data_IF_580228234132
#
_entry.id   IF_580228234132
#
_cell.length_a   1.000
_cell.length_b   1.000
_cell.length_c   1.000
_cell.angle_alpha   90.00
_cell.angle_beta   90.00
_cell.angle_gamma   90.00
#
_symmetry.space_group_name_H-M   'P 1'
#
loop_
_entity.id
_entity.type
_entity.pdbx_description
1 polymer ?
#
# COMPACT_ATOMS: atom_id res chain seq x y z
N UNK A 1 -32.30 24.73 -40.64
CA UNK A 1 -32.91 25.00 -42.01
C UNK A 1 -31.18 24.30 -42.48
N UNK A 2 -31.60 23.11 -42.86
CA UNK A 2 -32.35 22.63 -44.11
C UNK A 2 -31.99 23.09 -45.44
N UNK A 3 -31.05 22.33 -46.27
CA UNK A 3 -31.50 21.05 -46.75
C UNK A 3 -30.62 20.29 -47.61
N UNK A 4 -31.13 18.71 -47.44
CA UNK A 4 -29.89 17.46 -48.09
C UNK A 4 -30.73 17.33 -49.34
N UNK A 5 -30.45 17.16 -50.14
CA UNK A 5 -30.97 16.49 -51.67
C UNK A 5 -30.76 15.25 -52.03
N UNK A 6 -31.66 14.25 -51.87
CA UNK A 6 -31.87 12.50 -52.10
C UNK A 6 -31.44 12.62 -53.70
N UNK A 7 -30.69 11.31 -53.81
CA UNK A 7 -31.53 10.15 -55.06
C UNK A 7 -30.40 9.56 -55.91
N UNK A 8 -30.30 8.02 -55.80
CA UNK A 8 -30.74 6.80 -55.68
C UNK A 8 -30.21 5.84 -56.11
N UNK A 9 -30.55 4.95 -56.38
CA UNK A 9 -30.34 3.64 -56.92
C UNK A 9 -29.36 2.55 -56.18
N UNK A 10 -29.78 1.38 -55.35
CA UNK A 10 -30.16 0.44 -55.44
C UNK A 10 -29.18 -1.06 -55.69
N UNK A 11 -28.97 -1.71 -54.84
CA UNK A 11 -29.32 -3.17 -55.15
C UNK A 11 -28.57 -4.00 -54.16
N UNK A 12 -29.75 -5.32 -53.53
CA UNK A 12 -29.94 -5.86 -52.97
C UNK A 12 -28.25 -7.05 -53.42
N UNK A 13 -27.90 -7.67 -52.84
CA UNK A 13 -27.51 -9.43 -52.86
C UNK A 13 -27.34 -9.76 -51.41
N UNK A 14 -28.42 -10.83 -50.96
CA UNK A 14 -27.90 -11.65 -49.44
C UNK A 14 -26.95 -12.47 -49.97
N UNK A 15 -26.41 -12.92 -49.03
CA UNK A 15 -25.09 -13.89 -49.49
C UNK A 15 -25.48 -14.48 -47.97
N UNK A 16 -26.20 -15.87 -48.49
CA UNK A 16 -25.88 -16.96 -46.92
C UNK A 16 -25.01 -17.99 -46.87
N UNK A 17 -24.48 -18.69 -46.14
CA UNK A 17 -23.53 -19.33 -46.02
C UNK A 17 -23.57 -20.53 -46.72
N UNK A 18 -22.58 -21.49 -47.65
CA UNK A 18 -23.05 -22.90 -48.53
C UNK A 18 -22.96 -23.91 -47.53
N UNK A 19 -23.80 -24.03 -47.93
CA UNK A 19 -24.50 -26.11 -47.90
C UNK A 19 -22.88 -26.99 -48.39
N UNK A 20 -22.59 -27.74 -47.40
CA UNK A 20 -21.77 -28.92 -47.55
C UNK A 20 -22.77 -30.33 -46.83
N UNK A 21 -22.46 -31.37 -48.88
CA UNK A 21 -23.71 -32.46 -49.02
C UNK A 21 -22.12 -33.95 -48.18
N UNK A 22 -22.79 -33.95 -47.18
CA UNK A 22 -21.39 -35.95 -46.88
C UNK A 22 -22.50 -36.64 -46.81
N UNK A 23 -21.57 -37.77 -47.64
CA UNK A 23 -22.66 -38.79 -47.92
C UNK A 23 -21.80 -40.14 -47.15
N UNK A 24 -22.59 -40.56 -46.20
CA UNK A 24 -22.37 -42.10 -45.83
C UNK A 24 -21.46 -42.41 -44.51
N UNK A 25 -22.04 -43.59 -43.95
CA UNK A 25 -21.70 -44.53 -42.69
C UNK A 25 -21.96 -44.34 -41.56
N UNK A 26 -22.91 -44.35 -40.59
CA UNK A 26 -23.28 -44.56 -39.21
C UNK A 26 -22.20 -45.25 -38.90
N UNK A 27 -21.41 -45.74 -38.14
CA UNK A 27 -20.56 -46.79 -37.34
C UNK A 27 -21.24 -46.44 -35.65
N UNK A 28 -21.50 -47.43 -35.64
CA UNK A 28 -22.13 -47.74 -34.10
C UNK A 28 -21.39 -46.74 -33.28
N UNK A 29 -22.07 -45.83 -32.61
CA UNK A 29 -21.23 -45.33 -30.78
C UNK A 29 -21.45 -46.49 -29.59
N UNK A 30 -20.16 -46.70 -29.36
CA UNK A 30 -19.64 -47.19 -28.20
C UNK A 30 -20.25 -46.10 -26.98
N UNK A 31 -20.87 -46.58 -25.83
CA UNK A 31 -20.68 -45.65 -25.04
C UNK A 31 -19.68 -44.87 -24.24
N UNK A 32 -19.28 -43.85 -24.22
CA UNK A 32 -18.52 -42.94 -23.76
C UNK A 32 -18.40 -42.86 -22.50
N UNK A 33 -18.30 -43.31 -21.25
CA UNK A 33 -18.42 -43.15 -19.63
C UNK A 33 -17.63 -41.77 -19.93
N UNK A 34 -19.04 -41.27 -19.68
CA UNK A 34 -18.28 -39.39 -19.25
C UNK A 34 -17.96 -39.65 -17.72
N UNK A 35 -16.41 -39.75 -17.02
CA UNK A 35 -16.15 -39.68 -15.80
C UNK A 35 -16.30 -38.11 -15.74
N UNK A 36 -17.20 -37.39 -14.66
CA UNK A 36 -16.98 -36.31 -14.53
C UNK A 36 -15.53 -36.09 -13.09
N UNK A 37 -14.75 -35.48 -13.79
CA UNK A 37 -13.82 -35.11 -12.64
C UNK A 37 -14.36 -33.76 -12.21
N UNK A 38 -14.75 -34.06 -11.11
CA UNK A 38 -14.87 -32.83 -9.89
C UNK A 38 -13.77 -32.29 -9.55
N UNK A 39 -13.77 -31.18 -10.59
CA UNK A 39 -12.87 -30.01 -9.97
C UNK A 39 -13.18 -29.13 -8.53
N UNK A 40 -13.05 -30.05 -7.74
CA UNK A 40 -12.74 -29.33 -6.33
C UNK A 40 -11.75 -28.31 -6.40
N UNK A 41 -12.60 -27.23 -6.48
CA UNK A 41 -11.82 -25.63 -5.99
C UNK A 41 -11.28 -25.81 -4.53
N UNK A 42 -10.20 -26.34 -4.28
CA UNK A 42 -9.39 -25.84 -2.67
C UNK A 42 -9.41 -24.48 -2.71
N UNK A 43 -10.45 -23.88 -1.90
CA UNK A 43 -9.91 -22.72 -1.57
C UNK A 43 -8.95 -22.87 -0.87
N UNK A 44 -7.80 -22.28 -1.19
CA UNK A 44 -6.36 -22.27 -0.60
C UNK A 44 -6.72 -20.78 0.19
N UNK A 45 -6.95 -20.88 1.17
CA UNK A 45 -6.97 -20.13 3.00
C UNK A 45 -5.62 -19.65 2.53
N UNK A 46 -4.90 -18.29 1.85
CA UNK A 46 -3.60 -18.46 2.20
C UNK A 46 -3.47 -18.15 3.91
N UNK A 47 -3.07 -18.68 4.98
CA UNK A 47 -2.27 -18.38 6.19
C UNK A 47 -0.95 -18.08 5.50
N UNK A 48 -0.87 -17.07 5.30
CA UNK A 48 0.69 -16.05 5.25
C UNK A 48 0.69 -16.10 6.67
N UNK A 49 0.90 -16.72 7.20
CA UNK A 49 1.55 -16.62 9.06
C UNK A 49 2.73 -16.29 9.19
N UNK A 50 3.14 -15.33 9.48
CA UNK A 50 4.81 -14.29 9.49
C UNK A 50 5.68 -15.23 9.14
N UNK A 51 7.34 -14.92 8.58
CA UNK A 51 8.38 -15.29 8.91
C UNK A 51 8.70 -15.57 10.30
N UNK A 52 9.05 -17.22 10.28
CA UNK A 52 9.31 -17.80 11.43
C UNK A 52 10.66 -16.95 12.71
N UNK A 53 11.24 -16.10 12.07
CA UNK A 53 12.59 -15.54 12.94
C UNK A 53 12.32 -14.15 13.83
N UNK A 54 10.91 -13.55 13.24
CA UNK A 54 10.48 -12.16 14.14
C UNK A 54 10.09 -12.54 15.64
N UNK A 55 11.00 -11.76 16.63
CA UNK A 55 10.64 -12.26 18.11
C UNK A 55 9.04 -11.48 18.42
N UNK A 56 8.44 -12.40 19.43
CA UNK A 56 7.12 -11.64 19.89
C UNK A 56 7.24 -10.53 20.44
N UNK A 57 6.42 -9.63 20.12
CA UNK A 57 6.19 -7.81 21.02
C UNK A 57 6.21 -8.28 22.18
N UNK A 58 6.40 -6.84 22.78
CA UNK A 58 6.30 -6.90 24.27
C UNK A 58 4.70 -7.55 24.60
N UNK A 59 4.17 -7.83 25.89
CA UNK A 59 3.03 -7.77 26.29
C UNK A 59 2.40 -6.36 26.42
N UNK A 60 2.71 -5.12 26.58
CA UNK A 60 2.19 -3.96 26.55
C UNK A 60 1.89 -3.84 25.07
N UNK A 61 2.55 -4.32 24.45
CA UNK A 61 2.13 -3.89 22.68
C UNK A 61 1.09 -5.27 22.28
N UNK A 62 1.52 -5.90 22.66
CA UNK A 62 0.48 -7.26 22.52
C UNK A 62 -1.16 -7.19 23.79
N UNK A 63 -0.87 -6.23 24.41
CA UNK A 63 -2.15 -5.85 25.17
C UNK A 63 -3.13 -4.76 24.16
N UNK A 64 -2.03 -3.71 23.92
CA UNK A 64 -2.76 -2.56 22.86
C UNK A 64 -3.15 -3.20 21.60
N UNK A 65 -2.76 -4.58 21.58
CA UNK A 65 -3.48 -5.14 20.05
C UNK A 65 -2.38 -5.03 19.10
N UNK A 66 -1.16 -4.61 19.47
CA UNK A 66 -0.13 -4.15 18.02
C UNK A 66 0.69 -5.57 18.24
N UNK A 67 1.01 -5.83 16.27
CA UNK A 67 2.11 -6.36 15.68
C UNK A 67 3.20 -5.91 14.98
N UNK A 68 4.24 -6.93 14.98
CA UNK A 68 5.21 -5.91 13.91
C UNK A 68 4.90 -6.20 12.38
N UNK A 69 5.18 -5.26 12.23
CA UNK A 69 4.66 -5.55 10.48
C UNK A 69 5.69 -6.62 9.63
N UNK A 70 6.88 -7.09 10.53
CA UNK A 70 7.47 -8.01 9.84
C UNK A 70 6.56 -9.19 9.93
N UNK A 71 5.77 -10.01 10.82
CA UNK A 71 4.92 -10.89 11.26
C UNK A 71 3.64 -10.64 9.91
N UNK A 72 3.38 -9.74 9.47
CA UNK A 72 2.35 -8.97 8.28
C UNK A 72 2.92 -9.44 6.78
N UNK A 73 3.96 -8.69 6.70
CA UNK A 73 4.85 -8.81 5.16
C UNK A 73 6.07 -9.09 5.47
N UNK A 74 6.23 -10.21 5.54
CA UNK A 74 7.64 -10.90 5.69
C UNK A 74 8.95 -10.43 4.92
N UNK A 75 8.69 -9.73 3.67
CA UNK A 75 9.51 -8.87 2.86
C UNK A 75 9.80 -7.31 3.68
N UNK A 76 9.07 -6.90 4.58
CA UNK A 76 8.62 -5.40 4.80
C UNK A 76 10.01 -5.00 5.04
N UNK A 77 10.41 -3.75 4.59
CA UNK A 77 11.98 -3.04 4.71
C UNK A 77 11.17 -2.23 6.28
N UNK A 78 12.12 -1.94 7.05
CA UNK A 78 11.77 -1.21 8.17
C UNK A 78 12.62 -0.34 8.04
N UNK A 79 12.59 0.96 8.14
CA UNK A 79 13.53 2.00 7.53
C UNK A 79 12.91 3.35 8.94
N UNK A 80 13.06 2.75 10.05
CA UNK A 80 12.13 3.71 10.55
C UNK A 80 12.90 5.05 11.06
N UNK A 81 12.53 6.64 10.16
CA UNK A 81 13.03 7.96 10.30
C UNK A 81 13.39 8.42 12.09
N UNK A 82 12.64 8.01 12.75
CA UNK A 82 12.27 8.83 13.83
C UNK A 82 13.66 7.86 15.05
N UNK A 83 13.72 6.21 13.92
CA UNK A 83 14.62 5.13 15.16
C UNK A 83 16.11 6.34 14.58
N UNK A 84 16.45 7.16 14.10
CA UNK A 84 17.54 7.95 12.97
C UNK A 84 18.00 9.71 13.66
N UNK A 85 18.31 9.85 13.01
CA UNK A 85 18.60 11.64 12.88
C UNK A 85 18.43 11.70 11.84
N UNK A 86 18.27 10.95 10.82
CA UNK A 86 17.29 11.35 9.14
C UNK A 86 15.73 11.83 9.48
N UNK A 87 15.46 12.60 9.91
CA UNK A 87 14.04 13.26 10.09
C UNK A 87 14.06 14.52 10.60
N UNK A 88 13.16 15.21 10.18
CA UNK A 88 12.84 16.51 10.34
C UNK A 88 13.36 17.56 11.94
N UNK A 89 13.69 16.78 12.92
CA UNK A 89 13.94 17.44 13.76
C UNK A 89 15.72 17.52 13.96
N UNK A 90 15.90 16.37 13.41
CA UNK A 90 17.70 16.22 13.10
C UNK A 90 18.01 15.04 14.69
N UNK A 91 17.18 14.81 15.13
CA UNK A 91 17.22 14.10 16.49
C UNK A 91 16.92 12.67 16.66
N UNK A 92 17.44 11.54 17.15
CA UNK A 92 16.91 10.31 17.04
C UNK A 92 15.90 10.11 18.45
N UNK A 93 14.84 10.39 17.68
CA UNK A 93 12.82 10.02 18.78
C UNK A 93 12.76 8.96 19.39
N UNK A 94 12.76 7.77 18.40
CA UNK A 94 12.81 6.18 18.69
C UNK A 94 13.96 5.69 19.05
N UNK A 95 14.51 4.55 19.98
CA UNK A 95 15.55 3.55 20.06
C UNK A 95 15.65 3.03 19.05
N UNK A 96 17.00 2.78 18.48
CA UNK A 96 17.96 2.28 17.40
C UNK A 96 16.91 0.93 17.10
N UNK A 97 16.65 -0.01 17.67
CA UNK A 97 16.53 -1.19 17.50
C UNK A 97 14.52 -0.97 17.72
N UNK A 98 14.25 -0.21 17.47
CA UNK A 98 13.37 -0.26 17.45
C UNK A 98 12.05 -0.94 16.16
N UNK A 99 10.27 -1.34 16.40
CA UNK A 99 10.04 -1.97 15.63
C UNK A 99 8.84 -1.46 14.92
N UNK A 100 8.65 -1.58 13.83
CA UNK A 100 7.01 -1.24 13.44
C UNK A 100 6.16 -1.52 13.66
N UNK A 101 5.79 -1.51 14.55
CA UNK A 101 4.69 -1.55 15.69
C UNK A 101 3.22 -1.20 14.67
N UNK A 102 2.14 -1.91 14.37
CA UNK A 102 0.98 -1.50 13.88
C UNK A 102 -0.06 -2.21 14.47
N UNK A 103 -1.01 -1.48 14.93
CA UNK A 103 -2.32 -2.50 15.09
C UNK A 103 -3.34 -2.97 14.17
N UNK A 104 -3.22 -4.87 14.79
CA UNK A 104 -3.61 -5.97 14.18
C UNK A 104 -4.70 -5.30 12.95
N UNK A 105 -5.68 -4.64 12.76
CA UNK A 105 -6.75 -3.77 11.91
C UNK A 105 -6.32 -3.46 10.62
N UNK A 106 -4.82 -3.37 11.14
CA UNK A 106 -3.85 -2.70 9.64
C UNK A 106 -3.65 -4.18 8.61
N UNK A 107 -3.28 -5.34 9.01
CA UNK A 107 -2.80 -6.22 8.95
C UNK A 107 -3.35 -6.74 7.88
N UNK A 108 -4.41 -7.00 7.46
CA UNK A 108 -4.84 -7.99 6.32
C UNK A 108 -4.94 -6.87 5.39
N UNK A 109 -4.79 -5.04 5.52
CA UNK A 109 -4.62 -4.39 4.50
C UNK A 109 -3.35 -4.20 3.84
N UNK A 110 -2.50 -3.83 4.95
CA UNK A 110 -0.71 -4.04 4.37
C UNK A 110 -0.77 -4.92 3.77
N UNK A 111 -1.32 -6.49 3.99
CA UNK A 111 -0.35 -7.60 3.52
C UNK A 111 -1.12 -7.47 2.16
N UNK A 112 -2.78 -7.24 1.80
CA UNK A 112 -2.83 -6.58 0.56
C UNK A 112 -2.09 -5.72 -0.44
N UNK A 113 -1.35 -4.55 0.35
CA UNK A 113 -1.07 -3.49 -0.56
C UNK A 113 0.49 -3.73 -0.87
N UNK A 114 0.95 -4.91 0.19
CA UNK A 114 2.25 -5.42 -0.48
C UNK A 114 2.23 -6.11 -1.72
N UNK A 115 1.03 -7.52 -1.42
CA UNK A 115 0.70 -8.51 -2.76
C UNK A 115 0.66 -7.20 -3.70
N UNK A 116 0.00 -5.99 -3.97
CA UNK A 116 -0.63 -5.62 -5.63
C UNK A 116 0.81 -4.79 -5.39
N UNK A 117 1.83 -4.03 -5.17
CA UNK A 117 3.20 -4.19 -5.30
C UNK A 117 4.14 -5.38 -6.39
N UNK A 118 4.22 -6.31 -5.43
CA UNK A 118 4.82 -7.38 -5.64
C UNK A 118 5.25 -7.70 -7.34
N UNK A 119 3.84 -7.67 -7.89
CA UNK A 119 3.91 -8.05 -9.76
C UNK A 119 5.18 -7.01 -10.49
N UNK A 120 5.06 -6.13 -9.85
CA UNK A 120 6.26 -5.32 -10.59
C UNK A 120 7.67 -4.94 -9.94
N UNK A 121 7.97 -6.06 -8.53
CA UNK A 121 9.12 -5.71 -8.32
C UNK A 121 9.55 -5.20 -6.80
N UNK A 122 7.95 -4.32 -6.28
CA UNK A 122 8.27 -3.68 -5.60
C UNK A 122 8.21 -3.92 -4.20
N UNK A 123 8.76 -3.48 -3.34
CA UNK A 123 8.59 -3.65 -1.78
C UNK A 123 8.78 -2.90 -0.91
N UNK A 124 7.20 -3.23 0.10
CA UNK A 124 7.08 -1.82 1.00
C UNK A 124 7.88 -1.62 1.70
N UNK A 125 8.36 -0.10 2.11
CA UNK A 125 9.38 0.39 2.76
C UNK A 125 8.94 1.68 4.16
N UNK A 126 8.61 1.12 5.39
CA UNK A 126 7.93 1.26 6.51
C UNK A 126 8.83 2.60 7.35
N UNK A 127 8.49 3.99 7.22
CA UNK A 127 9.51 4.64 7.93
C UNK A 127 8.84 5.18 9.39
N UNK A 128 7.71 5.66 9.46
CA UNK A 128 6.92 5.29 10.86
C UNK A 128 5.27 4.76 10.89
N UNK A 129 4.78 4.24 12.04
CA UNK A 129 4.00 3.16 12.35
C UNK A 129 3.43 3.27 13.52
N UNK A 130 3.53 2.95 14.76
CA UNK A 130 2.83 3.32 15.71
C UNK A 130 4.31 4.23 16.58
N UNK A 131 3.22 5.43 16.69
CA UNK A 131 4.13 6.58 17.41
C UNK A 131 4.02 6.74 18.59
N UNK A 132 4.69 6.55 20.00
CA UNK A 132 4.35 6.90 21.54
C UNK A 132 3.61 8.67 21.29
N UNK A 133 2.69 9.09 22.36
CA UNK A 133 2.13 10.06 22.57
C UNK A 133 3.46 11.31 23.16
N UNK A 134 4.26 10.61 23.76
CA UNK A 134 5.14 11.73 24.35
C UNK A 134 6.63 11.73 23.08
N UNK A 135 6.63 11.32 21.94
CA UNK A 135 7.20 11.66 20.44
C UNK A 135 6.59 12.03 19.68
N UNK A 136 5.11 12.59 19.59
CA UNK A 136 4.00 13.66 18.89
C UNK A 136 4.43 15.16 19.98
N UNK A 137 4.45 14.65 21.23
CA UNK A 137 4.59 16.37 21.72
C UNK A 137 5.90 16.67 21.64
N UNK A 138 7.14 16.00 21.48
CA UNK A 138 8.65 16.04 21.42
C UNK A 138 8.54 16.77 20.24
N UNK A 139 7.89 16.03 18.70
CA UNK A 139 8.01 16.54 17.11
C UNK A 139 6.98 18.35 17.05
N UNK A 140 6.32 17.75 17.84
CA UNK A 140 5.36 19.39 17.79
C UNK A 140 5.99 20.60 18.94
N UNK A 141 7.10 20.67 19.51
CA UNK A 141 7.89 21.37 20.07
C UNK A 141 8.95 21.50 19.28
N UNK A 142 9.15 20.93 18.93
CA UNK A 142 10.80 21.24 17.31
C UNK A 142 9.55 21.88 16.14
N UNK A 143 8.38 21.35 15.68
CA UNK A 143 7.95 22.40 15.08
C UNK A 143 6.42 22.69 15.23
N UNK A 144 6.10 23.69 15.89
CA UNK A 144 4.69 24.19 16.83
C UNK A 144 3.64 24.55 15.92
N UNK A 145 3.77 23.77 14.34
CA UNK A 145 2.08 24.36 13.15
C UNK A 145 1.81 23.43 12.89
N UNK A 146 0.44 23.34 13.45
CA UNK A 146 -0.51 21.68 13.03
C UNK A 146 -1.06 21.90 11.30
N UNK A 147 -0.16 22.82 10.40
CA UNK A 147 -0.37 22.67 9.20
C UNK A 147 0.56 21.44 8.78
N UNK A 148 1.91 21.20 9.65
CA UNK A 148 2.76 20.35 9.32
C UNK A 148 3.10 19.11 10.46
N UNK A 149 3.00 19.53 11.58
CA UNK A 149 3.20 18.44 12.70
C UNK A 149 1.57 18.34 13.77
N UNK A 150 1.11 17.69 13.31
CA UNK A 150 -0.37 17.07 14.51
C UNK A 150 0.05 17.82 15.82
N UNK A 151 -0.78 18.43 15.85
CA UNK A 151 -0.80 19.09 17.88
C UNK A 151 -1.50 17.88 18.59
N UNK A 152 -0.41 17.91 19.40
CA UNK A 152 -0.76 16.38 20.28
C UNK A 152 -2.42 17.16 21.24
N UNK A 153 -3.21 15.78 21.42
CA UNK A 153 -3.94 16.08 22.11
C UNK A 153 -4.31 15.11 23.47
N UNK A 154 -5.51 15.02 24.16
CA UNK A 154 -6.10 13.90 25.07
C UNK A 154 -6.23 12.88 24.91
N UNK A 155 -5.96 12.30 23.30
CA UNK A 155 -6.27 11.42 22.75
C UNK A 155 -5.61 11.13 21.99
N UNK A 156 -5.04 9.21 21.54
CA UNK A 156 -4.60 8.85 20.46
C UNK A 156 -5.22 8.69 19.15
N UNK A 157 -5.28 8.72 18.34
CA UNK A 157 -5.55 8.69 16.69
C UNK A 157 -4.42 8.56 16.07
N UNK A 158 -4.60 8.23 14.50
CA UNK A 158 -3.87 8.08 13.52
C UNK A 158 -2.66 7.19 13.92
N UNK A 159 -1.51 7.39 13.92
CA UNK A 159 0.08 6.96 14.40
C UNK A 159 0.18 6.24 15.75
N UNK A 160 -0.50 7.50 16.86
CA UNK A 160 -0.61 7.10 18.45
C UNK A 160 -1.47 6.23 18.79
N UNK A 161 -2.27 5.27 17.77
CA UNK A 161 -3.11 4.70 17.76
C UNK A 161 -2.59 3.07 17.37
N UNK A 162 -1.37 3.34 16.53
CA UNK A 162 -1.07 2.31 15.86
C UNK A 162 -1.44 1.98 14.72
N UNK A 163 -2.48 3.06 13.90
CA UNK A 163 -3.46 2.76 12.93
C UNK A 163 -3.24 4.04 11.92
N UNK A 164 -1.66 4.31 11.30
CA UNK A 164 -1.23 5.01 10.17
C UNK A 164 0.02 4.42 10.28
N UNK A 165 0.35 4.25 9.00
CA UNK A 165 1.85 4.57 8.58
C UNK A 165 1.97 5.27 7.44
N UNK A 166 3.86 5.42 7.96
CA UNK A 166 4.24 6.30 6.86
C UNK A 166 4.96 5.33 5.95
N UNK A 167 4.58 5.09 4.76
CA UNK A 167 5.46 4.35 3.65
C UNK A 167 6.06 5.19 2.41
N UNK A 168 7.13 4.12 2.03
CA UNK A 168 7.27 4.23 0.39
C UNK A 168 7.09 3.00 -0.33
N UNK A 169 7.77 3.00 -1.63
CA UNK A 169 8.22 1.53 -1.79
C UNK A 169 10.11 1.45 -2.72
N UNK A 170 10.39 0.01 -2.97
CA UNK A 170 11.42 -0.20 -3.33
C UNK A 170 11.13 0.50 -5.21
N UNK A 171 12.05 0.64 -5.88
CA UNK A 171 11.93 0.72 -6.94
C UNK A 171 13.01 -0.26 -8.36
N UNK A 172 12.65 -0.36 -9.27
CA UNK A 172 13.37 -1.33 -10.15
C UNK A 172 13.44 0.08 -11.49
N UNK A 173 14.60 0.63 -11.73
CA UNK A 173 16.02 0.33 -11.90
C UNK A 173 16.57 0.47 -10.97
N UNK A 174 18.04 0.05 -10.33
CA UNK A 174 18.80 -0.27 -8.86
C UNK A 174 19.75 1.23 -9.26
N UNK A 175 19.31 2.43 -10.04
CA UNK A 175 20.71 3.04 -10.02
C UNK A 175 19.74 4.12 -9.24
N UNK A 176 20.09 4.79 -8.43
CA UNK A 176 19.35 6.18 -7.73
C UNK A 176 20.63 7.11 -6.51
N UNK A 177 20.09 8.20 -6.04
CA UNK A 177 21.47 8.94 -5.51
C UNK A 177 21.46 8.28 -4.39
N UNK A 178 22.56 8.19 -2.91
CA UNK A 178 22.65 7.43 -2.08
C UNK A 178 22.01 7.94 -1.12
N UNK A 179 20.91 9.28 -0.67
CA UNK A 179 20.18 9.65 -0.35
C UNK A 179 18.93 8.69 -0.31
N UNK A 180 19.03 8.53 -1.23
CA UNK A 180 17.07 7.43 -1.90
C UNK A 180 17.43 5.74 -2.01
N UNK A 181 18.65 5.44 -1.13
CA UNK A 181 19.00 4.03 -1.05
C UNK A 181 18.34 3.29 0.50
N UNK A 182 17.92 2.09 0.45
CA UNK A 182 17.61 1.37 1.84
C UNK A 182 17.99 0.15 1.35
N UNK A 183 19.05 -0.50 2.49
CA UNK A 183 19.35 -1.74 2.57
C UNK A 183 20.59 -2.50 1.02
N UNK A 184 20.77 -0.95 0.23
CA UNK A 184 20.92 -1.14 -1.18
C UNK A 184 20.35 -1.55 -2.37
N UNK A 185 19.28 -1.08 -2.10
CA UNK A 185 17.81 -0.72 -3.09
C UNK A 185 17.62 0.62 -3.00
N UNK A 186 17.00 0.80 -4.50
CA UNK A 186 16.46 1.82 -4.57
C UNK A 186 15.18 2.18 -4.28
N UNK A 187 14.72 3.51 -3.39
CA UNK A 187 13.56 3.95 -3.05
C UNK A 187 12.83 4.54 -4.59
N UNK A 188 11.29 4.64 -4.46
CA UNK A 188 10.90 5.07 -5.40
C UNK A 188 10.81 6.42 -5.19
N UNK A 189 11.11 7.26 -6.40
CA UNK A 189 11.72 8.72 -6.52
C UNK A 189 9.88 9.48 -6.79
N UNK A 190 9.80 10.15 -5.30
CA UNK A 190 8.49 10.96 -5.04
C UNK A 190 8.49 12.18 -5.64
N UNK A 191 9.96 12.75 -5.71
CA UNK A 191 9.83 14.52 -5.79
C UNK A 191 9.89 15.22 -4.44
N UNK A 192 9.74 14.43 -3.67
CA UNK A 192 10.39 15.32 -2.10
C UNK A 192 10.95 13.82 -1.12
N UNK A 193 11.62 14.01 0.26
CA UNK A 193 11.55 13.30 0.68
C UNK A 193 10.73 12.95 1.81
N UNK A 194 10.89 12.30 2.63
CA UNK A 194 9.64 12.47 3.51
C UNK A 194 9.83 13.19 4.77
N UNK A 195 8.93 13.87 5.40
CA UNK A 195 8.65 15.02 6.02
C UNK A 195 8.88 16.46 5.85
N UNK A 196 8.87 16.52 4.08
CA UNK A 196 9.05 17.75 3.34
C UNK A 196 7.80 18.69 3.51
N UNK A 197 7.90 20.03 4.44
CA UNK A 197 6.73 20.40 4.56
C UNK A 197 6.81 21.45 3.84
N UNK A 198 6.68 20.94 2.23
CA UNK A 198 6.10 22.06 1.35
C UNK A 198 4.73 21.75 0.45
N UNK A 199 4.01 22.08 -0.35
CA UNK A 199 2.99 21.98 -0.96
C UNK A 199 3.35 20.63 -1.89
N UNK A 200 4.65 20.79 -2.34
CA UNK A 200 4.97 19.38 -2.83
C UNK A 200 4.73 18.11 -2.68
N UNK A 201 4.91 18.11 -1.34
CA UNK A 201 4.31 17.03 -0.24
C UNK A 201 3.12 16.44 -0.39
N UNK A 202 1.99 17.06 -0.81
CA UNK A 202 1.16 16.93 -0.70
C UNK A 202 0.04 15.39 -1.86
N UNK A 203 -0.60 14.83 -1.36
CA UNK A 203 -0.21 13.58 -1.75
C UNK A 203 -0.63 13.33 -3.23
N UNK A 204 -1.35 14.76 -3.83
CA UNK A 204 -2.16 14.66 -5.45
C UNK A 204 -1.03 15.97 -6.02
N UNK A 205 -0.35 16.18 -5.25
CA UNK A 205 0.94 18.14 -5.84
C UNK A 205 1.11 17.51 -7.19
N UNK A 206 1.12 18.25 -8.23
CA UNK A 206 1.52 17.85 -9.97
C UNK A 206 2.80 19.12 -9.95
N UNK A 207 2.36 20.20 -9.31
CA UNK A 207 3.48 21.47 -9.73
C UNK A 207 4.81 21.43 -9.31
N UNK A 208 6.02 20.92 -9.57
CA UNK A 208 7.23 21.06 -9.73
C UNK A 208 7.35 18.98 -9.11
N UNK A 209 6.83 18.25 -9.40
CA UNK A 209 6.66 16.65 -9.41
C UNK A 209 6.77 16.54 -10.50
N UNK A 210 7.38 15.64 -11.15
CA UNK A 210 7.48 15.22 -12.45
C UNK A 210 6.44 13.93 -12.61
N UNK A 211 6.29 13.58 -13.89
CA UNK A 211 5.07 12.76 -13.97
C UNK A 211 5.84 11.36 -13.61
N UNK A 212 6.90 11.03 -13.98
CA UNK A 212 7.48 9.63 -12.90
C UNK A 212 7.21 9.79 -11.80
N UNK A 213 7.09 11.05 -11.27
CA UNK A 213 7.16 10.99 -9.90
C UNK A 213 5.72 10.63 -9.14
N UNK A 214 4.81 11.57 -9.94
CA UNK A 214 3.34 11.62 -9.47
C UNK A 214 3.19 9.76 -9.76
N UNK A 215 3.35 9.20 -11.03
CA UNK A 215 3.26 8.04 -11.38
C UNK A 215 3.44 6.87 -10.01
N UNK A 216 4.56 7.34 -9.32
CA UNK A 216 4.96 6.31 -8.24
C UNK A 216 4.16 6.94 -7.31
N UNK A 217 3.83 7.98 -7.22
CA UNK A 217 2.91 8.31 -5.84
C UNK A 217 1.30 7.70 -6.07
N UNK A 218 0.70 7.69 -7.36
CA UNK A 218 -0.40 6.84 -7.88
C UNK A 218 0.09 4.93 -7.64
N UNK A 219 0.89 4.56 -8.19
CA UNK A 219 1.41 3.63 -7.64
C UNK A 219 1.18 3.00 -5.96
N UNK A 220 1.74 3.58 -5.29
CA UNK A 220 1.59 3.60 -4.00
C UNK A 220 0.04 3.55 -3.33
N UNK A 221 -0.30 4.92 -3.99
CA UNK A 221 -1.86 5.04 -3.70
C UNK A 221 -2.95 4.35 -3.89
N UNK A 222 -2.71 4.03 -4.74
CA UNK A 222 -3.33 2.35 -5.68
C UNK A 222 -3.17 1.24 -4.93
N UNK A 223 -1.94 0.92 -4.70
CA UNK A 223 -1.49 0.00 -3.60
C UNK A 223 -2.28 -0.27 -2.35
N UNK A 224 -2.16 0.95 -1.94
CA UNK A 224 -2.65 1.09 -0.43
C UNK A 224 -4.01 1.25 -0.11
N UNK A 225 -4.76 1.60 -1.46
CA UNK A 225 -6.09 1.60 -1.56
C UNK A 225 -6.90 0.49 -1.73
N UNK A 226 -5.93 -0.64 -2.20
CA UNK A 226 -6.35 -1.73 -2.43
C UNK A 226 -6.46 -2.59 -1.11
N UNK A 227 -5.36 -2.14 -0.21
CA UNK A 227 -5.51 -2.80 0.90
C UNK A 227 -6.94 -2.28 2.05
N UNK A 228 -7.71 -1.27 1.20
CA UNK A 228 -9.03 -0.39 1.84
C UNK A 228 -8.10 0.02 3.15
N UNK A 229 -6.93 0.96 2.99
CA UNK A 229 -6.21 2.00 3.52
C UNK A 229 -6.59 3.41 2.92
N UNK A 230 -6.69 4.51 3.89
CA UNK A 230 -7.23 6.04 2.76
C UNK A 230 -5.72 6.75 3.11
N UNK A 231 -5.39 7.43 1.81
CA UNK A 231 -4.26 8.38 1.99
C UNK A 231 -4.54 9.79 2.56
N UNK A 232 -3.58 10.18 3.27
CA UNK A 232 -3.66 11.80 3.99
C UNK A 232 -3.55 12.98 2.74
N UNK A 233 -4.65 13.59 2.01
CA UNK A 233 -3.78 14.75 1.20
C UNK A 233 -2.92 15.19 1.50
N UNK A 234 -2.42 15.89 2.78
CA UNK A 234 -1.23 16.74 3.09
C UNK A 234 -0.46 16.00 2.96
N UNK A 235 0.42 14.24 2.67
CA UNK A 235 1.30 14.18 2.47
C UNK A 235 0.79 12.70 1.50
N UNK A 236 2.34 12.38 0.81
CA UNK A 236 2.33 11.87 -0.26
C UNK A 236 2.65 10.27 0.78
N UNK A 237 3.16 10.29 2.02
CA UNK A 237 3.61 8.87 2.35
C UNK A 237 3.10 8.43 3.75
N UNK A 238 2.07 9.27 3.70
CA UNK A 238 0.71 8.64 5.13
C UNK A 238 -0.38 8.09 4.88
N UNK A 239 -0.94 7.41 5.10
CA UNK A 239 -1.93 5.89 4.73
C UNK A 239 -2.87 5.77 6.52
N UNK A 240 -3.67 6.25 6.56
CA UNK A 240 -4.84 5.51 7.37
C UNK A 240 -5.72 4.49 7.67
N UNK A 241 -5.39 3.64 8.30
CA UNK A 241 -6.42 2.37 8.40
C UNK A 241 -7.17 2.24 8.89
N UNK A 242 -8.05 1.38 8.93
CA UNK A 242 -9.79 1.47 9.66
C UNK A 242 -9.90 2.10 11.15
N UNK A 243 -10.43 3.05 11.49
CA UNK A 243 -10.70 3.62 12.50
C UNK A 243 -9.35 4.52 13.36
N UNK A 244 -8.79 4.80 12.28
CA UNK A 244 -7.15 5.66 12.56
C UNK A 244 -8.00 7.02 13.04
N UNK A 245 -8.97 7.99 12.79
CA UNK A 245 -9.71 9.29 13.17
C UNK A 245 -10.36 8.79 14.69
N UNK A 246 -10.62 8.15 15.09
CA UNK A 246 -11.25 7.31 16.67
C UNK A 246 -10.41 7.92 17.26
N UNK A 247 -11.17 8.60 18.26
CA UNK A 247 -10.49 9.05 19.67
C UNK A 247 -10.11 7.38 20.92
N UNK A 248 -8.90 7.57 21.09
CA UNK A 248 -8.55 6.36 22.26
C UNK A 248 -7.68 7.11 23.30
N UNK A 249 -7.60 6.39 24.71
CA UNK A 249 -7.02 6.19 25.67
C UNK A 249 -5.49 6.97 25.28
N UNK A 250 -4.57 7.80 25.49
CA UNK A 250 -3.20 7.48 25.17
C UNK A 250 -2.50 6.66 25.49
N UNK A 251 -1.63 5.77 24.45
CA UNK A 251 -0.80 4.79 24.55
C UNK A 251 0.83 4.94 24.72
N UNK A 252 1.55 4.73 25.70
CA UNK A 252 2.47 4.88 26.06
C UNK A 252 3.81 3.71 25.87
N UNK A 253 3.46 2.85 24.93
CA UNK A 253 4.10 1.41 24.70
C UNK A 253 5.16 1.65 24.18
N UNK A 254 6.27 0.53 24.73
CA UNK A 254 7.47 0.64 24.33
C UNK A 254 7.22 0.14 22.60
N UNK A 255 8.05 0.61 22.15
CA UNK A 255 8.46 0.42 20.35
C UNK A 255 9.55 -0.20 20.07
N UNK A 256 10.49 -0.97 21.27
CA UNK A 256 11.48 -1.94 21.00
C UNK A 256 11.01 -3.41 21.12
#
# INVERSE_FOLDING_TARGET
>A
MASHDDGDIGADFAGGPPQWRDNGRMRPMRPVLAVAVGVTAALCAATAWAGPDVPPVSDAARAAGFVDIRTVIADAIVDLRYATTNNFTGTQLYPSDARCLVHQSLAPGLAAAATALRPQGHVLVFWDCYRPHEVQVKMFSVVPNPAWVARPGPYAHSHESGRSVDVTFTSVPQQCPPPRRVNGLCLADMGTDFDDFSSRATAYATQGVSADQQANRARLRDAMKYGGLAPYSGEWWHFDGPGAAVDRPILNVPVD
#
